data_IF_077067399762
#
_entry.id   IF_077067399762
#
_cell.length_a   1.000
_cell.length_b   1.000
_cell.length_c   1.000
_cell.angle_alpha   90.00
_cell.angle_beta   90.00
_cell.angle_gamma   90.00
#
_symmetry.space_group_name_H-M   'P 1'
#
loop_
_entity.id
_entity.type
_entity.pdbx_description
1 polymer ?
#
# COMPACT_ATOMS: atom_id res chain seq x y z
N UNK A 1 10.19 2.24 -9.36
CA UNK A 1 9.88 2.64 -7.81
C UNK A 1 8.74 1.95 -7.41
N UNK A 2 7.70 2.35 -7.93
CA UNK A 2 5.92 1.32 -8.13
C UNK A 2 6.24 -0.19 -7.53
N UNK A 3 7.01 -0.83 -8.56
CA UNK A 3 7.48 -2.24 -8.14
C UNK A 3 8.29 -2.43 -6.92
N UNK A 4 9.25 -1.34 -6.04
CA UNK A 4 9.83 -1.73 -5.28
C UNK A 4 8.99 -1.10 -4.45
N UNK A 5 7.86 -0.28 -4.40
CA UNK A 5 7.25 -0.03 -3.05
C UNK A 5 6.12 -1.24 -3.04
N UNK A 6 5.67 -2.23 -4.03
CA UNK A 6 5.49 -3.41 -3.54
C UNK A 6 5.83 -4.61 -3.20
N UNK A 7 7.10 -4.64 -2.92
CA UNK A 7 7.73 -5.96 -1.84
C UNK A 7 7.81 -4.93 -0.66
N UNK A 8 7.76 -4.33 -0.41
CA UNK A 8 7.38 -3.40 0.89
C UNK A 8 6.02 -3.60 1.29
N UNK A 9 5.30 -3.17 0.26
CA UNK A 9 3.69 -3.58 0.52
C UNK A 9 3.60 -4.81 0.93
N UNK A 10 4.23 -5.95 0.42
CA UNK A 10 3.82 -7.75 0.91
C UNK A 10 4.80 -8.21 2.20
N UNK A 11 5.82 -7.44 2.17
CA UNK A 11 6.57 -7.45 3.48
C UNK A 11 5.88 -6.90 4.36
N UNK A 12 5.07 -6.24 4.74
CA UNK A 12 4.68 -4.78 5.98
C UNK A 12 3.74 -5.56 6.25
N UNK A 13 2.50 -5.83 4.70
CA UNK A 13 1.00 -6.59 5.28
C UNK A 13 1.49 -7.85 5.39
N UNK A 14 2.10 -8.90 5.26
CA UNK A 14 2.75 -9.94 5.87
C UNK A 14 3.24 -10.15 7.45
N UNK A 15 3.67 -8.99 7.71
CA UNK A 15 4.52 -9.12 9.21
C UNK A 15 2.56 -8.99 10.25
N UNK A 16 1.93 -8.05 9.46
CA UNK A 16 0.60 -8.01 10.40
C UNK A 16 0.06 -9.46 11.05
N UNK A 17 0.17 -10.17 10.26
CA UNK A 17 -0.54 -12.17 10.91
C UNK A 17 0.38 -12.20 11.80
N UNK A 18 2.40 -11.95 11.69
CA UNK A 18 2.89 -12.70 12.39
C UNK A 18 2.91 -11.83 14.08
N UNK A 19 2.72 -10.48 14.21
CA UNK A 19 2.44 -9.15 14.85
C UNK A 19 0.90 -10.07 15.78
N UNK A 20 0.30 -9.74 15.38
CA UNK A 20 -0.58 -10.96 15.95
C UNK A 20 -0.65 -12.09 16.41
N UNK A 21 0.08 -13.30 15.77
CA UNK A 21 0.41 -14.02 16.48
C UNK A 21 1.57 -14.16 17.77
N UNK A 22 1.97 -13.43 17.33
CA UNK A 22 3.31 -13.15 18.70
C UNK A 22 2.66 -12.01 19.89
N UNK A 23 1.65 -11.37 19.86
CA UNK A 23 0.87 -10.74 20.72
C UNK A 23 0.24 -11.73 21.35
N UNK A 24 -0.44 -12.24 20.70
CA UNK A 24 -1.43 -13.87 21.48
C UNK A 24 -0.37 -14.40 22.15
N UNK A 25 0.67 -14.71 22.20
CA UNK A 25 1.09 -15.91 22.65
C UNK A 25 2.59 -14.96 23.36
N UNK A 26 2.95 -14.13 23.22
CA UNK A 26 4.30 -13.43 24.26
C UNK A 26 3.72 -12.14 24.61
N UNK A 27 2.63 -11.32 24.25
CA UNK A 27 2.04 -10.61 24.90
C UNK A 27 2.85 -8.77 24.22
N UNK A 28 2.96 -7.79 24.72
CA UNK A 28 3.19 -7.10 24.19
C UNK A 28 5.45 -6.70 24.76
N UNK A 29 5.45 -7.09 23.97
CA UNK A 29 7.07 -7.34 24.31
C UNK A 29 8.01 -5.72 23.34
N UNK A 30 9.06 -5.83 23.62
CA UNK A 30 10.07 -4.95 22.51
C UNK A 30 9.66 -5.40 21.12
N UNK A 31 9.75 -6.52 20.90
CA UNK A 31 9.84 -6.83 19.09
C UNK A 31 8.11 -6.60 18.63
N UNK A 32 7.13 -6.61 19.52
CA UNK A 32 6.27 -6.13 19.27
C UNK A 32 5.81 -5.19 19.06
N UNK A 33 6.38 -3.74 19.98
CA UNK A 33 6.40 -2.72 19.90
C UNK A 33 7.39 -2.53 18.19
N UNK A 34 8.36 -2.30 18.28
CA UNK A 34 8.77 -2.20 17.19
C UNK A 34 8.55 -2.47 15.73
N UNK A 35 8.28 -3.71 15.60
CA UNK A 35 6.81 -4.03 14.52
C UNK A 35 5.88 -3.44 14.27
N UNK A 36 4.85 -3.26 15.30
CA UNK A 36 3.83 -2.17 14.96
C UNK A 36 4.16 -1.01 14.30
N UNK A 37 5.21 -0.30 15.35
CA UNK A 37 5.66 0.75 14.70
C UNK A 37 6.52 1.01 13.04
N UNK A 38 6.95 0.11 13.20
CA UNK A 38 7.61 -0.28 11.73
C UNK A 38 6.04 -0.24 10.32
N UNK A 39 4.96 -1.17 10.70
CA UNK A 39 3.99 -1.62 9.94
C UNK A 39 3.36 0.02 10.02
N UNK A 40 2.91 0.56 11.19
CA UNK A 40 2.36 2.15 10.85
C UNK A 40 2.86 3.17 10.25
N UNK A 41 4.92 3.00 10.32
CA UNK A 41 5.10 3.97 9.77
C UNK A 41 5.21 3.76 7.88
N UNK A 42 4.78 2.44 7.58
CA UNK A 42 4.81 2.56 6.13
C UNK A 42 3.57 2.21 5.93
N UNK A 43 2.52 2.40 6.65
CA UNK A 43 0.91 2.12 5.49
C UNK A 43 0.17 3.65 6.58
N UNK A 44 1.09 4.62 7.52
CA UNK A 44 0.61 6.07 7.39
C UNK A 44 1.14 6.64 6.07
N UNK A 45 2.12 6.48 6.05
CA UNK A 45 2.98 7.16 4.74
C UNK A 45 3.69 6.87 3.48
N UNK A 46 4.14 5.98 3.40
CA UNK A 46 4.71 4.97 2.08
C UNK A 46 3.61 5.01 1.39
N UNK A 47 2.35 4.07 2.01
CA UNK A 47 1.37 3.64 0.93
C UNK A 47 0.60 4.68 0.50
N UNK A 48 0.23 5.57 1.36
CA UNK A 48 -0.27 6.71 0.42
C UNK A 48 0.04 7.21 -0.37
N UNK A 49 1.18 7.86 0.12
CA UNK A 49 2.06 8.26 -0.80
C UNK A 49 2.02 7.70 -2.39
N UNK A 50 2.14 6.59 -2.51
CA UNK A 50 2.43 4.99 -3.69
C UNK A 50 1.17 5.22 -4.24
N UNK A 51 -0.14 5.12 -3.60
CA UNK A 51 -1.49 5.41 -4.51
C UNK A 51 -1.77 6.77 -4.91
N UNK A 52 -1.30 7.73 -4.46
CA UNK A 52 -1.28 9.23 -5.02
C UNK A 52 -0.39 9.14 -5.96
N UNK A 53 0.44 8.48 -6.23
CA UNK A 53 1.64 8.48 -7.32
C UNK A 53 0.61 8.12 -8.84
N UNK A 54 0.14 6.53 -8.43
CA UNK A 54 -0.87 6.08 -9.67
C UNK A 54 -2.12 6.80 -9.90
N UNK A 55 -2.87 7.58 -8.53
CA UNK A 55 -3.94 7.94 -8.52
C UNK A 55 -3.72 9.33 -9.83
N UNK A 56 -2.76 10.21 -9.11
CA UNK A 56 -2.22 12.03 -9.67
C UNK A 56 -1.58 11.52 -11.20
N UNK A 57 -1.06 10.69 -11.43
CA UNK A 57 0.42 10.79 -12.37
C UNK A 57 0.10 9.47 -13.42
N UNK A 58 0.05 7.93 -13.13
CA UNK A 58 0.08 7.00 -14.15
C UNK A 58 -1.94 6.76 -14.30
N UNK A 59 -2.35 6.75 -13.31
CA UNK A 59 -3.87 5.99 -14.09
C UNK A 59 -4.93 7.02 -14.49
N UNK A 60 -4.30 8.32 -15.08
CA UNK A 60 -4.98 9.41 -15.97
C UNK A 60 -4.20 9.36 -17.34
N UNK A 61 -3.27 8.62 -17.25
CA UNK A 61 -2.67 9.00 -18.53
C UNK A 61 -3.01 6.95 -19.03
N UNK A 62 -3.02 6.15 -18.27
CA UNK A 62 -3.73 5.18 -19.13
C UNK A 62 -5.14 4.82 -19.31
N UNK A 63 -5.41 6.07 -18.73
CA UNK A 63 -7.33 5.97 -19.35
C UNK A 63 -7.35 6.86 -20.66
N UNK A 64 -6.31 8.09 -20.78
CA UNK A 64 -6.54 8.74 -21.52
C UNK A 64 -5.88 7.96 -23.04
N UNK A 65 -4.90 7.21 -22.60
CA UNK A 65 -3.85 6.44 -23.80
C UNK A 65 -4.36 4.92 -24.07
N UNK A 66 -5.67 4.70 -22.98
CA UNK A 66 -5.57 3.39 -23.14
C UNK A 66 -7.47 3.06 -24.32
N UNK A 67 -7.56 1.17 -24.28
CA UNK A 67 -8.81 0.95 -25.11
C UNK A 67 -10.07 1.21 -24.16
N UNK A 68 -10.96 0.63 -24.03
CA UNK A 68 -12.02 0.74 -23.33
C UNK A 68 -11.62 -0.72 -21.98
N UNK A 69 -11.22 -1.60 -22.32
CA UNK A 69 -10.73 -2.85 -21.42
C UNK A 69 -9.67 -2.06 -20.51
N UNK A 70 -8.38 -1.60 -20.74
CA UNK A 70 -7.83 -1.13 -20.22
C UNK A 70 -8.17 0.37 -18.90
N UNK A 71 -9.34 0.96 -19.57
CA UNK A 71 -9.81 2.10 -19.20
C UNK A 71 -10.59 1.14 -17.75
N UNK A 72 -11.62 0.37 -17.97
CA UNK A 72 -12.06 -0.09 -16.90
C UNK A 72 -11.19 -1.08 -16.32
N UNK A 73 -10.10 -1.67 -16.11
CA UNK A 73 -9.26 -2.25 -15.59
C UNK A 73 -8.91 -1.47 -14.46
N UNK A 74 -8.39 0.50 -15.11
CA UNK A 74 -7.99 1.26 -14.10
C UNK A 74 -8.91 1.60 -13.36
N UNK A 75 -10.21 1.71 -13.67
CA UNK A 75 -11.51 2.13 -12.80
C UNK A 75 -11.16 1.29 -11.79
N UNK A 76 -11.65 0.19 -11.97
CA UNK A 76 -11.96 -0.87 -11.14
C UNK A 76 -10.87 -1.12 -9.97
N UNK A 77 -9.32 -1.01 -10.11
CA UNK A 77 -8.11 -1.43 -9.46
C UNK A 77 -8.24 0.29 -8.62
N UNK A 78 -8.33 1.36 -9.06
CA UNK A 78 -8.09 2.81 -8.43
C UNK A 78 -9.30 2.28 -6.89
N UNK A 79 -10.39 1.95 -7.63
CA UNK A 79 -11.35 1.65 -6.52
C UNK A 79 -11.13 0.74 -5.23
N UNK A 80 -10.13 -0.51 -5.37
CA UNK A 80 -9.47 -0.91 -4.90
C UNK A 80 -8.76 -0.08 -3.61
N UNK A 81 -7.99 1.45 -3.71
CA UNK A 81 -7.49 2.22 -3.15
C UNK A 81 -8.09 2.68 -1.86
N UNK A 82 -9.53 3.08 -2.00
CA UNK A 82 -10.42 3.01 -0.54
C UNK A 82 -10.85 2.27 -0.23
N UNK A 83 -10.76 0.97 -0.43
CA UNK A 83 -11.19 -0.33 0.37
C UNK A 83 -10.08 -0.44 1.05
N UNK A 84 -9.01 -0.69 0.57
CA UNK A 84 -7.62 -0.99 1.31
C UNK A 84 -7.38 0.20 2.43
N UNK A 85 -7.60 1.72 2.34
CA UNK A 85 -7.78 2.36 2.94
C UNK A 85 -8.46 2.73 4.03
N UNK A 86 -9.86 1.95 3.61
CA UNK A 86 -10.76 1.91 4.97
C UNK A 86 -10.58 0.73 5.90
N UNK A 87 -10.06 -0.46 5.28
CA UNK A 87 -9.17 -1.83 5.80
C UNK A 87 -8.15 -1.20 6.88
N UNK A 88 -7.13 -0.40 6.66
CA UNK A 88 -6.14 0.19 7.36
C UNK A 88 -6.94 0.42 8.33
N UNK A 89 -7.84 1.65 8.38
CA UNK A 89 -8.04 2.62 9.37
C UNK A 89 -8.49 1.76 10.22
N UNK A 90 -9.11 0.63 10.12
CA UNK A 90 -10.06 -0.63 11.31
C UNK A 90 -8.81 -1.10 11.97
N UNK A 91 -7.55 -1.40 11.52
CA UNK A 91 -6.18 -2.02 11.82
C UNK A 91 -5.70 -1.08 12.97
N UNK A 92 -5.13 0.36 12.20
CA UNK A 92 -4.82 1.01 13.04
C UNK A 92 -4.70 1.67 14.15
N UNK A 93 -5.82 1.90 14.94
CA UNK A 93 -5.95 2.07 16.78
C UNK A 93 -4.86 0.91 17.00
N UNK A 94 -5.49 -0.28 17.41
CA UNK A 94 -4.77 -1.27 17.49
C UNK A 94 -2.91 -1.59 17.46
N UNK A 95 -2.47 -1.06 16.30
CA UNK A 95 -1.22 -1.12 16.14
C UNK A 95 -0.78 0.39 16.27
N UNK A 96 -1.32 1.64 16.64
CA UNK A 96 -1.22 2.25 18.02
C UNK A 96 -0.62 1.95 19.19
N UNK A 97 -1.61 1.45 19.55
CA UNK A 97 -1.60 1.03 21.04
C UNK A 97 -0.64 -0.03 21.25
N UNK A 98 -0.20 -1.12 20.75
CA UNK A 98 0.82 -1.88 20.35
C UNK A 98 2.31 -0.85 20.25
N UNK A 99 2.42 -0.20 19.38
CA UNK A 99 3.42 0.77 19.44
C UNK A 99 4.00 1.30 20.73
N UNK A 100 2.56 1.73 20.92
CA UNK A 100 3.16 2.44 22.78
C UNK A 100 3.31 1.41 23.86
N UNK A 101 3.09 0.18 23.43
CA UNK A 101 3.66 -0.96 24.65
C UNK A 101 2.37 -1.51 25.17
N UNK A 102 0.97 -0.85 24.77
CA UNK A 102 -0.15 -1.01 25.31
C UNK A 102 -0.68 -2.41 25.18
N UNK A 103 -1.50 -3.14 25.76
CA UNK A 103 -2.03 -4.35 24.98
C UNK A 103 -3.28 -4.11 24.30
N UNK A 104 -3.36 -4.68 23.18
CA UNK A 104 -4.89 -4.85 22.19
C UNK A 104 -4.65 -5.69 21.39
N UNK A 105 -5.84 -5.91 20.78
CA UNK A 105 -6.19 -7.31 20.27
C UNK A 105 -6.18 -6.58 18.60
N UNK A 106 -5.60 -7.30 18.00
CA UNK A 106 -5.68 -7.40 16.36
C UNK A 106 -7.03 -8.42 15.97
N UNK A 107 -8.27 -7.91 15.56
CA UNK A 107 -8.94 -8.66 14.70
C UNK A 107 -8.29 -9.87 13.83
N UNK A 108 -8.16 -11.41 13.89
CA UNK A 108 -7.68 -12.10 12.99
C UNK A 108 -8.31 -11.81 11.73
N UNK A 109 -9.40 -11.61 11.50
CA UNK A 109 -10.27 -11.23 10.25
C UNK A 109 -9.86 -10.36 9.55
N UNK A 110 -9.54 -9.08 10.24
CA UNK A 110 -9.60 -7.77 9.42
C UNK A 110 -8.01 -7.89 9.10
N UNK A 111 -6.33 -8.68 10.01
CA UNK A 111 -5.55 -8.80 9.69
C UNK A 111 -5.63 -9.49 8.57
N UNK A 112 -6.39 -10.99 8.15
CA UNK A 112 -5.58 -11.92 7.25
C UNK A 112 -6.72 -11.59 6.12
N UNK A 113 -7.54 -10.47 5.98
CA UNK A 113 -8.51 -9.50 5.17
C UNK A 113 -7.38 -8.76 4.26
N UNK A 114 -6.53 -7.83 5.48
CA UNK A 114 -5.71 -7.23 5.13
C UNK A 114 -4.11 -7.74 4.26
N UNK A 115 -3.82 -8.59 4.89
CA UNK A 115 -2.21 -9.00 4.21
C UNK A 115 -2.44 -10.30 3.40
N UNK A 116 -3.93 -10.39 2.83
CA UNK A 116 -4.23 -10.73 1.42
C UNK A 116 -4.65 -9.68 0.26
N UNK A 117 -5.50 -8.92 0.73
CA UNK A 117 -6.03 -7.99 -0.20
C UNK A 117 -4.70 -6.79 -0.74
N UNK A 118 -4.36 -6.64 0.03
CA UNK A 118 -3.07 -5.52 -0.10
C UNK A 118 -2.26 -6.14 -1.78
N UNK A 119 -1.78 -7.10 -0.90
CA UNK A 119 -0.73 -8.20 -2.30
C UNK A 119 -1.44 -8.39 -3.25
N UNK A 120 -2.60 -8.88 -3.40
CA UNK A 120 -3.24 -9.17 -4.40
C UNK A 120 -4.13 -7.82 -5.09
N UNK A 121 -3.84 -6.84 -4.36
CA UNK A 121 -4.02 -5.49 -5.38
C UNK A 121 -2.69 -4.88 -6.47
N UNK A 122 -1.56 -5.18 -5.32
CA UNK A 122 -0.37 -4.85 -6.21
C UNK A 122 -0.13 -6.00 -7.05
N UNK A 123 0.00 -6.85 -6.96
CA UNK A 123 0.17 -8.44 -8.06
C UNK A 123 -1.04 -7.78 -9.32
N UNK A 124 -1.87 -7.29 -9.34
CA UNK A 124 -3.05 -7.06 -10.69
C UNK A 124 -2.62 -5.71 -10.96
N UNK A 125 -2.12 -4.71 -10.40
CA UNK A 125 -1.37 -3.02 -10.66
C UNK A 125 -0.03 -4.17 -11.54
N UNK A 126 0.49 -4.59 -11.49
CA UNK A 126 2.00 -4.91 -11.74
C UNK A 126 1.51 -6.15 -12.88
N UNK A 127 0.46 -7.00 -13.29
CA UNK A 127 0.32 -7.40 -14.54
C UNK A 127 -0.67 -7.08 -15.00
N UNK A 128 -2.05 -5.83 -14.80
CA UNK A 128 -2.80 -5.62 -15.63
C UNK A 128 -2.43 -4.03 -16.26
N UNK A 129 -1.79 -3.17 -15.14
CA UNK A 129 -1.36 -2.16 -15.59
C UNK A 129 -0.52 -1.27 -16.38
N UNK A 130 1.12 -1.85 -15.41
CA UNK A 130 2.00 -1.51 -15.84
C UNK A 130 2.72 -1.67 -17.00
N UNK A 131 2.42 -3.05 -17.61
CA UNK A 131 3.12 -3.31 -19.01
C UNK A 131 1.77 -2.09 -20.00
N UNK A 132 0.91 -1.72 -19.71
CA UNK A 132 0.72 -0.62 -20.09
C UNK A 132 1.19 0.61 -20.18
N UNK A 133 1.69 0.68 -19.01
CA UNK A 133 2.18 2.03 -18.64
C UNK A 133 3.74 2.46 -19.37
N UNK A 134 4.08 1.57 -19.45
CA UNK A 134 5.43 0.94 -20.43
C UNK A 134 5.61 1.24 -21.47
N UNK A 135 4.19 0.35 -22.41
CA UNK A 135 4.22 0.84 -23.77
C UNK A 135 3.60 2.37 -23.93
N UNK A 136 2.03 2.61 -23.40
CA UNK A 136 1.61 3.56 -23.73
C UNK A 136 2.77 5.37 -23.31
N UNK A 137 2.96 5.17 -22.14
CA UNK A 137 3.78 6.44 -21.45
C UNK A 137 5.26 6.68 -22.62
N UNK A 138 5.25 7.90 -23.32
CA UNK A 138 6.12 8.08 -23.78
C UNK A 138 7.24 8.59 -22.68
N UNK A 139 8.91 8.56 -22.70
CA UNK A 139 10.08 8.17 -22.20
C UNK A 139 10.21 9.61 -21.19
N UNK A 140 9.82 10.77 -22.01
CA UNK A 140 9.85 11.74 -21.42
C UNK A 140 9.01 12.36 -20.80
N UNK A 141 7.23 11.70 -20.68
CA UNK A 141 6.41 12.21 -19.68
C UNK A 141 7.32 11.12 -18.33
N UNK A 142 7.38 9.69 -18.30
CA UNK A 142 7.99 9.03 -17.26
C UNK A 142 8.67 9.56 -16.78
N UNK A 143 9.47 10.15 -17.50
CA UNK A 143 10.82 10.82 -16.61
C UNK A 143 10.10 12.12 -15.28
N UNK A 144 9.26 12.76 -16.11
CA UNK A 144 8.36 13.81 -15.60
C UNK A 144 7.53 12.89 -14.17
N UNK A 145 6.83 12.12 -14.43
CA UNK A 145 6.38 11.43 -13.25
C UNK A 145 7.69 10.67 -12.01
N UNK A 146 8.60 10.67 -12.68
CA UNK A 146 9.29 9.89 -11.77
C UNK A 146 9.76 11.33 -10.62
N UNK A 147 9.80 12.51 -11.76
CA UNK A 147 10.29 13.90 -11.04
C UNK A 147 9.32 13.94 -9.57
N UNK A 148 8.12 13.95 -10.50
CA UNK A 148 6.92 14.70 -9.33
C UNK A 148 6.80 13.60 -8.36
N UNK A 149 7.01 12.27 -8.62
CA UNK A 149 6.97 11.18 -7.34
C UNK A 149 8.20 11.49 -6.53
N UNK A 150 9.54 11.36 -6.41
CA UNK A 150 10.40 12.08 -5.78
C UNK A 150 9.96 13.86 -4.80
N UNK A 151 9.73 14.73 -5.55
CA UNK A 151 9.45 15.44 -5.07
C UNK A 151 8.10 15.18 -3.75
N UNK A 152 7.46 14.81 -4.21
CA UNK A 152 6.21 14.32 -2.89
C UNK A 152 6.62 13.97 -1.98
N UNK A 153 8.32 13.30 -2.18
CA UNK A 153 8.54 12.38 -0.36
C UNK A 153 9.29 13.61 0.09
N UNK A 154 9.84 14.27 -0.55
CA UNK A 154 10.72 15.97 -0.14
C UNK A 154 9.76 16.58 1.07
N UNK A 155 8.55 16.88 0.31
CA UNK A 155 7.68 17.64 1.09
C UNK A 155 6.87 16.78 2.13
N UNK A 156 7.08 15.86 2.86
CA UNK A 156 6.38 15.42 3.87
C UNK A 156 7.16 15.26 5.33
N UNK A 157 8.55 16.06 5.19
CA UNK A 157 9.25 16.03 6.81
C UNK A 157 8.60 17.81 7.08
#
# INVERSE_FOLDING_TARGET
>A
MLIACHDRVRHYAGLLPKLAGHVATRGVDAEAVRAAAAILRYFDVAAPLHHQDEDDDVFPLLRERGDAALRAAVDEIAAEHDALGAQWQALRPALLALAEGRAARLDPAAVQGFARDYPAHAAREEAELYPHAERLIPADVLARIGQAMAARRIHKD
#
